data_IF_070493109725
#
_entry.id   IF_070493109725
#
_cell.length_a   1.000
_cell.length_b   1.000
_cell.length_c   1.000
_cell.angle_alpha   90.00
_cell.angle_beta   90.00
_cell.angle_gamma   90.00
#
_symmetry.space_group_name_H-M   'P 1'
#
loop_
_entity.id
_entity.type
_entity.pdbx_description
1 polymer ?
#
# COMPACT_ATOMS: atom_id res chain seq x y z
N UNK A 1 2.12 19.76 -12.03
CA UNK A 1 1.35 19.55 -11.56
C UNK A 1 1.59 17.97 -11.30
N UNK A 2 1.09 16.69 -10.42
CA UNK A 2 1.46 15.60 -9.81
C UNK A 2 0.11 15.28 -9.82
N UNK A 3 -0.43 14.33 -10.06
CA UNK A 3 -1.13 13.46 -9.71
C UNK A 3 -1.50 12.15 -8.89
N UNK A 4 -1.53 11.92 -7.28
CA UNK A 4 -1.62 10.76 -6.94
C UNK A 4 -2.23 9.80 -7.22
N UNK A 5 -2.57 8.84 -8.03
CA UNK A 5 -3.32 7.08 -7.65
C UNK A 5 -3.07 6.60 -7.40
N UNK A 6 -4.35 5.89 -5.70
CA UNK A 6 -3.83 4.96 -4.85
C UNK A 6 -5.22 4.63 -4.44
N UNK A 7 -4.87 3.27 -4.62
CA UNK A 7 -6.40 2.20 -4.15
C UNK A 7 -6.52 2.51 -2.18
N UNK A 8 -5.77 2.77 -1.79
CA UNK A 8 -5.28 2.83 -0.30
C UNK A 8 -6.26 3.87 -0.28
N UNK A 9 -7.49 3.96 0.74
CA UNK A 9 -8.22 4.80 1.07
C UNK A 9 -7.92 5.19 2.69
N UNK A 10 -7.08 4.78 3.00
CA UNK A 10 -6.26 5.15 4.33
C UNK A 10 -5.39 6.06 3.78
N UNK A 11 -4.41 6.19 2.71
CA UNK A 11 -3.12 6.60 2.21
C UNK A 11 -3.96 8.04 1.60
N UNK A 12 -5.15 7.84 0.53
CA UNK A 12 -5.79 9.11 0.33
C UNK A 12 -6.52 9.90 1.16
N UNK A 13 -7.04 9.52 1.81
CA UNK A 13 -7.39 10.52 3.00
C UNK A 13 -6.10 11.12 4.19
N UNK A 14 -5.01 10.23 4.56
CA UNK A 14 -4.37 11.04 5.10
C UNK A 14 -3.26 12.05 4.38
N UNK A 15 -2.71 11.50 3.11
CA UNK A 15 -2.42 12.68 2.28
C UNK A 15 -3.11 14.09 1.84
N UNK A 16 -4.35 13.90 1.81
CA UNK A 16 -5.33 14.83 1.97
C UNK A 16 -5.42 15.58 3.04
N UNK A 17 -5.35 14.97 4.10
CA UNK A 17 -5.29 15.71 5.55
C UNK A 17 -3.99 16.45 6.08
N UNK A 18 -2.58 15.70 5.45
CA UNK A 18 -1.58 16.16 5.88
C UNK A 18 -0.80 17.56 5.42
N UNK A 19 -1.92 17.94 4.26
CA UNK A 19 -1.00 19.44 3.88
C UNK A 19 -1.68 20.46 4.71
N UNK A 20 -2.63 20.34 5.41
CA UNK A 20 -2.93 21.72 6.34
C UNK A 20 -3.15 20.94 7.94
N UNK A 21 -2.16 19.68 8.72
CA UNK A 21 -2.45 19.28 9.34
C UNK A 21 -0.73 19.91 10.32
N UNK A 22 -0.97 19.71 11.45
CA UNK A 22 0.05 19.20 12.61
C UNK A 22 0.29 18.22 12.77
N UNK A 23 1.28 17.59 12.36
CA UNK A 23 2.41 16.09 13.09
C UNK A 23 2.66 16.20 14.65
N UNK A 24 1.34 15.45 14.86
CA UNK A 24 2.56 14.91 16.52
C UNK A 24 2.89 14.09 16.94
N UNK A 25 3.78 13.77 17.19
CA UNK A 25 4.50 12.17 17.78
C UNK A 25 3.33 11.20 18.26
N UNK A 26 3.79 9.96 17.81
CA UNK A 26 2.77 8.84 18.28
C UNK A 26 3.84 7.92 19.11
N UNK A 27 3.00 6.36 19.59
CA UNK A 27 4.54 5.76 20.18
C UNK A 27 4.91 4.82 19.05
N UNK A 28 4.62 4.91 17.81
CA UNK A 28 5.19 3.96 17.08
C UNK A 28 5.84 4.98 16.31
N UNK A 29 7.22 4.80 16.19
CA UNK A 29 8.85 5.79 15.91
C UNK A 29 8.76 5.27 14.35
N UNK A 30 8.66 3.97 14.02
CA UNK A 30 8.51 3.45 12.49
C UNK A 30 7.20 4.61 11.60
N UNK A 31 6.22 4.58 11.93
CA UNK A 31 5.03 5.18 11.87
C UNK A 31 4.94 6.78 11.33
N UNK A 32 5.56 7.35 12.26
CA UNK A 32 6.13 8.79 12.81
C UNK A 32 6.68 8.92 11.69
N UNK A 33 7.28 8.10 11.84
CA UNK A 33 9.03 8.65 10.69
C UNK A 33 8.51 8.25 9.08
N UNK A 34 7.59 7.65 8.48
CA UNK A 34 7.22 7.65 7.27
C UNK A 34 5.88 8.37 7.50
N UNK A 35 5.18 8.81 8.61
CA UNK A 35 3.86 10.28 8.34
C UNK A 35 4.82 11.60 7.97
N UNK A 36 5.81 11.83 8.88
CA UNK A 36 6.62 12.85 8.75
C UNK A 36 7.58 12.77 7.21
N UNK A 37 7.93 11.92 7.18
CA UNK A 37 8.70 11.97 5.57
C UNK A 37 7.66 12.81 4.49
N UNK A 38 6.19 12.20 5.08
CA UNK A 38 5.41 12.30 3.69
C UNK A 38 4.86 13.97 3.66
N UNK A 39 4.47 14.63 5.36
CA UNK A 39 4.41 15.38 5.78
C UNK A 39 5.03 16.82 4.99
N UNK A 40 6.72 16.00 5.10
CA UNK A 40 7.90 17.09 4.65
C UNK A 40 7.79 17.24 3.36
N UNK A 41 7.74 16.59 2.20
CA UNK A 41 7.90 15.92 0.91
C UNK A 41 6.39 16.27 0.68
N UNK A 42 5.12 16.92 1.37
CA UNK A 42 3.82 17.75 0.64
C UNK A 42 4.31 19.06 1.37
N UNK A 43 5.03 19.70 1.86
CA UNK A 43 5.26 20.79 2.52
C UNK A 43 6.49 21.27 1.61
N UNK A 44 7.53 20.89 1.09
CA UNK A 44 8.11 21.10 0.10
C UNK A 44 7.92 21.18 -1.02
N UNK A 45 6.62 20.72 -1.79
CA UNK A 45 6.17 20.79 -2.80
C UNK A 45 6.06 22.32 -3.51
N UNK A 46 6.17 22.14 -4.68
CA UNK A 46 6.34 23.50 -5.14
C UNK A 46 5.49 23.75 -6.45
N UNK A 47 4.93 22.30 -6.78
CA UNK A 47 3.78 22.52 -8.03
C UNK A 47 2.51 21.78 -6.73
N UNK A 48 1.17 21.89 -7.79
CA UNK A 48 -0.03 21.38 -7.16
C UNK A 48 -0.07 19.65 -7.31
N UNK A 49 -0.65 19.22 -6.43
CA UNK A 49 -0.55 17.85 -6.36
C UNK A 49 -2.84 17.30 -6.20
N UNK A 50 -2.65 16.40 -6.94
CA UNK A 50 -4.32 15.94 -6.35
C UNK A 50 -4.44 14.25 -6.19
N UNK A 51 -5.12 13.92 -5.45
CA UNK A 51 -5.03 12.77 -4.44
C UNK A 51 -6.51 11.84 -5.01
N UNK A 52 -6.54 10.96 -5.88
CA UNK A 52 -7.39 10.11 -6.24
C UNK A 52 -7.42 9.18 -5.66
N UNK A 53 -8.48 8.66 -4.99
CA UNK A 53 -8.92 7.29 -5.06
C UNK A 53 -9.53 6.49 -5.91
N UNK A 54 -8.94 5.04 -6.14
CA UNK A 54 -9.72 4.32 -6.91
C UNK A 54 -9.62 2.85 -5.98
N UNK A 55 -11.14 2.12 -6.42
CA UNK A 55 -10.96 0.72 -5.59
C UNK A 55 -9.93 -0.10 -5.93
N UNK A 56 -9.54 -0.45 -4.59
CA UNK A 56 -8.65 -2.28 -5.37
C UNK A 56 -9.51 -2.69 -5.92
N UNK A 57 -8.90 -3.64 -6.85
CA UNK A 57 -9.25 -4.62 -7.75
C UNK A 57 -10.65 -4.52 -8.38
N UNK A 58 -10.76 -3.12 -9.17
CA UNK A 58 -11.92 -2.85 -10.22
C UNK A 58 -11.54 -3.90 -11.64
N UNK A 59 -12.63 -4.54 -11.70
CA UNK A 59 -12.78 -5.06 -13.03
C UNK A 59 -13.16 -4.24 -14.35
N UNK A 60 -13.16 -2.53 -13.86
CA UNK A 60 -13.14 -1.98 -15.05
C UNK A 60 -12.07 -1.45 -15.62
N UNK A 61 -12.16 -1.66 -17.20
CA UNK A 61 -11.13 -1.41 -18.41
C UNK A 61 -10.84 -0.18 -18.26
N UNK A 62 -9.28 -0.14 -18.21
CA UNK A 62 -8.99 1.34 -18.46
C UNK A 62 -7.76 1.49 -17.72
N UNK A 63 -6.78 3.03 -18.31
CA UNK A 63 -5.80 3.21 -17.76
C UNK A 63 -5.22 3.68 -16.23
N UNK A 64 -6.31 3.66 -15.53
CA UNK A 64 -6.16 3.51 -13.96
C UNK A 64 -5.84 2.53 -13.24
N UNK A 65 -7.04 1.85 -13.86
CA UNK A 65 -6.93 0.42 -13.65
C UNK A 65 -5.67 -0.49 -13.84
N UNK A 66 -5.08 -0.38 -14.94
CA UNK A 66 -3.88 -0.74 -15.76
C UNK A 66 -2.57 -0.80 -14.84
N UNK A 67 -2.93 1.10 -14.87
CA UNK A 67 -1.56 1.60 -13.58
C UNK A 67 -1.82 0.85 -12.41
N UNK A 68 -3.11 1.00 -11.76
CA UNK A 68 -2.96 0.00 -10.11
C UNK A 68 -2.23 -1.03 -10.36
N UNK A 69 -2.27 -2.53 -11.16
CA UNK A 69 -2.21 -3.09 -11.14
C UNK A 69 -0.66 -3.27 -11.03
N UNK A 70 -0.25 -2.53 -12.24
CA UNK A 70 1.15 -2.39 -12.05
C UNK A 70 2.40 -2.15 -10.96
N UNK A 71 1.08 -0.77 -10.35
CA UNK A 71 1.95 -0.58 -9.12
C UNK A 71 1.58 -1.53 -8.25
N UNK A 72 0.74 -2.68 -7.93
CA UNK A 72 0.52 -3.18 -6.98
C UNK A 72 1.64 -4.77 -7.36
N UNK A 73 2.24 -5.07 -8.49
CA UNK A 73 3.04 -6.18 -9.15
C UNK A 73 4.47 -5.22 -8.59
N UNK A 74 4.79 -4.32 -8.94
CA UNK A 74 5.88 -3.49 -8.40
C UNK A 74 6.14 -3.68 -7.12
N UNK A 75 5.27 -3.20 -6.21
CA UNK A 75 4.84 -3.37 -4.54
C UNK A 75 5.26 -5.01 -4.19
N UNK A 76 4.70 -5.51 -4.85
CA UNK A 76 4.83 -7.55 -4.37
C UNK A 76 6.79 -7.43 -4.37
N UNK A 77 7.40 -7.24 -5.45
CA UNK A 77 8.56 -7.79 -5.47
C UNK A 77 9.36 -7.51 -4.26
N UNK A 78 9.04 -6.42 -4.43
CA UNK A 78 10.53 -5.43 -2.99
C UNK A 78 10.52 -6.27 -1.87
N UNK A 79 9.94 -7.05 -1.85
CA UNK A 79 10.06 -7.67 -0.22
C UNK A 79 10.64 -9.44 0.35
N UNK A 80 11.26 -9.80 -0.77
CA UNK A 80 11.78 -10.83 -0.63
C UNK A 80 13.31 -11.23 -1.04
N UNK A 81 14.25 -11.04 -0.34
CA UNK A 81 15.26 -12.27 -0.99
C UNK A 81 14.34 -13.77 -1.33
N UNK A 82 14.97 -14.30 -2.08
CA UNK A 82 13.59 -15.62 -2.26
C UNK A 82 13.98 -15.89 -0.99
N UNK A 83 12.70 -16.40 -0.64
CA UNK A 83 12.24 -17.25 0.68
C UNK A 83 12.10 -18.10 0.25
N UNK A 84 12.55 -19.48 0.74
CA UNK A 84 12.18 -20.84 0.50
C UNK A 84 10.75 -21.37 0.84
N UNK A 85 10.21 -21.79 -0.58
CA UNK A 85 8.29 -22.07 -0.05
C UNK A 85 7.39 -21.07 0.37
N UNK A 86 6.50 -21.58 -0.53
CA UNK A 86 5.36 -20.26 -0.97
C UNK A 86 4.43 -20.07 0.51
N UNK A 87 4.90 -21.65 1.67
CA UNK A 87 4.25 -20.91 2.89
C UNK A 87 4.94 -19.52 3.75
N UNK A 88 6.06 -19.49 3.55
CA UNK A 88 6.74 -18.54 4.01
C UNK A 88 6.82 -17.27 3.67
N UNK A 89 6.55 -17.40 1.94
CA UNK A 89 6.71 -16.14 1.27
C UNK A 89 5.12 -15.14 2.23
N UNK A 90 4.14 -16.41 2.06
CA UNK A 90 2.49 -15.95 2.41
C UNK A 90 2.77 -15.47 4.18
N UNK A 91 3.40 -16.24 4.63
CA UNK A 91 3.46 -15.35 6.31
C UNK A 91 4.39 -14.20 6.42
N UNK A 92 5.24 -13.85 5.43
CA UNK A 92 5.68 -13.06 5.40
C UNK A 92 4.89 -12.06 5.04
N UNK A 93 3.95 -12.35 3.63
CA UNK A 93 3.03 -10.92 3.31
C UNK A 93 2.10 -11.05 4.37
N UNK A 94 1.51 -11.65 5.04
CA UNK A 94 0.75 -11.85 6.29
C UNK A 94 0.95 -10.76 6.92
N UNK A 95 2.51 -11.04 7.83
CA UNK A 95 2.99 -9.94 8.43
C UNK A 95 3.51 -8.57 8.29
N UNK A 96 3.78 -8.15 6.87
CA UNK A 96 3.69 -6.66 6.19
C UNK A 96 2.29 -6.29 5.81
N UNK A 97 1.34 -6.79 5.53
CA UNK A 97 0.57 -6.64 4.34
C UNK A 97 -0.76 -6.15 5.76
N UNK A 98 -0.82 -7.39 6.56
CA UNK A 98 -2.21 -7.86 6.97
C UNK A 98 -3.36 -8.11 6.04
N UNK A 99 -2.67 -8.97 4.90
CA UNK A 99 -3.43 -9.43 3.90
C UNK A 99 -4.55 -10.88 4.98
N UNK A 100 -5.70 -10.76 4.41
CA UNK A 100 -6.78 -11.98 4.87
C UNK A 100 -6.28 -13.08 4.15
N UNK A 101 -7.02 -13.84 5.04
CA UNK A 101 -6.53 -15.42 4.46
C UNK A 101 -6.75 -15.70 3.15
N UNK A 102 -8.13 -15.06 2.42
CA UNK A 102 -8.82 -15.20 0.62
C UNK A 102 -7.56 -14.61 -0.17
N UNK A 103 -7.39 -13.47 -0.01
CA UNK A 103 -6.22 -13.15 -0.40
C UNK A 103 -5.21 -13.50 -0.60
N UNK A 104 -4.64 -14.14 0.44
CA UNK A 104 -2.89 -15.02 0.34
C UNK A 104 -3.56 -16.37 -0.06
N UNK A 105 -4.23 -16.96 0.00
CA UNK A 105 -5.08 -18.27 -0.65
C UNK A 105 -4.91 -17.91 -2.42
N UNK A 106 -5.09 -16.84 -2.94
CA UNK A 106 -5.04 -16.62 -4.48
C UNK A 106 -3.73 -15.96 -4.50
N UNK A 107 -2.82 -15.35 -3.95
CA UNK A 107 -2.07 -15.47 -4.07
C UNK A 107 -0.81 -15.94 -4.42
N UNK A 108 -0.90 -17.15 -3.11
CA UNK A 108 -0.20 -17.95 -2.72
C UNK A 108 -0.16 -18.98 -3.29
N UNK A 109 -1.43 -19.37 -3.81
CA UNK A 109 -2.31 -20.82 -4.27
C UNK A 109 -2.27 -21.72 -2.79
N UNK A 110 -1.99 -20.90 -2.00
CA UNK A 110 -2.62 -22.06 -0.56
C UNK A 110 -3.73 -22.71 -0.90
N UNK A 111 -4.06 -23.39 -0.10
CA UNK A 111 -5.03 -24.57 0.67
C UNK A 111 -5.41 -23.37 1.88
N UNK A 112 -6.90 -23.48 1.70
CA UNK A 112 -7.93 -22.40 2.68
C UNK A 112 -7.50 -22.89 4.57
N UNK A 113 -6.68 -24.24 4.09
CA UNK A 113 -6.26 -24.56 5.88
C UNK A 113 -4.89 -23.87 5.89
N UNK A 114 -3.93 -23.87 5.41
CA UNK A 114 -2.50 -22.81 4.79
C UNK A 114 -2.47 -21.59 5.20
N UNK A 115 -4.06 -20.62 4.72
CA UNK A 115 -3.98 -19.59 4.41
C UNK A 115 -4.89 -19.01 5.95
N UNK A 116 -4.84 -19.81 6.62
CA UNK A 116 -6.04 -19.15 7.82
C UNK A 116 -4.60 -19.34 9.41
N UNK A 117 -3.61 -20.11 8.88
CA UNK A 117 -2.45 -20.41 9.74
C UNK A 117 -1.40 -19.11 10.15
#
# INVERSE_FOLDING_TARGET
PFNLVTDSAYVADIAQRLGYSVLKEVSNPALFHLLKTLWCAIQARVHPYYVLHVRSHTNLPGFVAEGNARADKLAHPAWGAPQPGTLAQAKASHGFFHQNAHTLQKQFQLTPTEARN
#
